data_IF_290808529836
#
_entry.id   IF_290808529836
#
_cell.length_a   1.000
_cell.length_b   1.000
_cell.length_c   1.000
_cell.angle_alpha   90.00
_cell.angle_beta   90.00
_cell.angle_gamma   90.00
#
_symmetry.space_group_name_H-M   'P 1'
#
loop_
_entity.id
_entity.type
_entity.pdbx_description
1 polymer ?
#
# COMPACT_ATOMS: atom_id res chain seq x y z
N UNK A 1 0.52 14.20 -46.20
CA UNK A 1 -0.63 14.64 -45.85
C UNK A 1 -0.60 15.53 -44.74
N UNK A 2 0.13 17.09 -45.00
CA UNK A 2 0.13 18.20 -43.98
C UNK A 2 -0.88 19.23 -44.69
N UNK A 3 -0.53 19.14 -46.39
CA UNK A 3 -0.69 20.45 -47.21
C UNK A 3 -2.29 20.57 -46.91
N UNK A 4 -3.40 19.33 -47.39
CA UNK A 4 -4.39 19.66 -47.07
C UNK A 4 -5.46 20.48 -46.31
N UNK A 5 -4.58 19.96 -44.96
CA UNK A 5 -5.19 20.59 -44.13
C UNK A 5 -5.56 21.98 -43.52
N UNK A 6 -4.25 22.79 -44.15
CA UNK A 6 -4.01 24.01 -43.80
C UNK A 6 -4.53 24.96 -45.30
N UNK A 7 -4.82 24.20 -46.46
CA UNK A 7 -5.55 24.55 -47.38
C UNK A 7 -7.09 24.14 -47.15
N UNK A 8 -7.76 23.79 -46.42
CA UNK A 8 -9.30 23.55 -45.85
C UNK A 8 -9.83 25.03 -44.94
N UNK A 9 -8.46 25.38 -44.38
CA UNK A 9 -8.82 26.39 -42.86
C UNK A 9 -8.54 27.51 -43.89
N UNK A 10 -7.91 27.84 -44.25
CA UNK A 10 -7.87 29.01 -45.35
C UNK A 10 -8.96 29.28 -45.92
N UNK A 11 -9.64 28.23 -46.71
CA UNK A 11 -10.59 28.63 -47.63
C UNK A 11 -12.06 29.23 -46.67
N UNK A 12 -12.04 28.13 -45.63
CA UNK A 12 -13.06 28.55 -44.68
C UNK A 12 -12.72 29.85 -44.63
N UNK A 13 -12.02 30.52 -44.12
CA UNK A 13 -11.23 31.89 -43.53
C UNK A 13 -11.75 32.48 -44.44
N UNK A 14 -11.69 32.21 -45.75
CA UNK A 14 -11.54 33.34 -46.99
C UNK A 14 -13.39 33.36 -47.28
N UNK A 15 -13.83 32.10 -47.28
CA UNK A 15 -15.29 32.03 -47.37
C UNK A 15 -16.36 32.83 -46.54
N UNK A 16 -15.67 32.75 -44.99
CA UNK A 16 -16.87 33.68 -43.92
C UNK A 16 -16.13 35.10 -44.12
N UNK A 17 -14.73 35.42 -45.07
CA UNK A 17 -14.86 37.19 -44.86
C UNK A 17 -15.62 37.74 -45.82
N UNK A 18 -15.69 36.57 -47.19
CA UNK A 18 -16.95 37.55 -47.79
C UNK A 18 -18.45 38.10 -47.33
N UNK A 19 -18.67 37.72 -46.02
CA UNK A 19 -19.93 38.50 -45.36
C UNK A 19 -19.34 39.93 -44.55
N UNK A 20 -19.10 41.27 -44.84
CA UNK A 20 -18.31 42.08 -43.86
C UNK A 20 -19.46 42.03 -42.58
N UNK A 21 -20.34 41.73 -42.49
CA UNK A 21 -21.36 41.50 -41.02
C UNK A 21 -20.88 40.43 -40.37
N UNK A 22 -20.48 39.99 -40.88
CA UNK A 22 -20.11 38.16 -40.00
C UNK A 22 -19.00 38.34 -38.96
N UNK A 23 -19.51 37.42 -37.34
CA UNK A 23 -18.33 37.95 -36.47
C UNK A 23 -17.26 36.65 -36.97
N UNK A 24 -15.72 36.99 -36.49
CA UNK A 24 -14.87 35.97 -36.61
C UNK A 24 -15.01 34.92 -35.78
N UNK A 25 -14.76 33.47 -36.69
CA UNK A 25 -14.89 32.14 -36.28
C UNK A 25 -13.92 32.18 -35.30
N UNK A 26 -14.42 31.28 -34.35
CA UNK A 26 -13.62 30.86 -32.95
C UNK A 26 -12.71 29.90 -33.88
N UNK A 27 -11.86 29.32 -33.04
CA UNK A 27 -11.02 28.07 -33.26
C UNK A 27 -11.48 26.90 -33.38
N UNK A 28 -12.69 26.37 -32.48
CA UNK A 28 -13.85 25.43 -32.25
C UNK A 28 -14.70 25.12 -33.80
N UNK A 29 -14.65 26.67 -34.13
CA UNK A 29 -15.74 26.80 -35.35
C UNK A 29 -15.47 26.26 -36.47
N UNK A 30 -13.94 26.80 -37.03
CA UNK A 30 -13.19 26.48 -37.98
C UNK A 30 -12.93 24.69 -37.74
N UNK A 31 -12.39 24.46 -36.52
CA UNK A 31 -12.24 22.80 -36.52
C UNK A 31 -13.10 22.32 -36.79
N UNK A 32 -14.23 22.59 -37.11
CA UNK A 32 -15.65 21.99 -36.81
C UNK A 32 -15.65 22.00 -38.07
N UNK A 33 -15.57 23.04 -38.66
CA UNK A 33 -16.07 23.17 -40.29
C UNK A 33 -15.05 22.32 -41.26
N UNK A 34 -13.69 21.89 -40.82
CA UNK A 34 -12.51 21.41 -41.35
C UNK A 34 -12.75 20.23 -41.46
N UNK A 35 -12.94 19.93 -40.18
CA UNK A 35 -12.50 18.09 -39.03
C UNK A 35 -13.97 17.69 -39.65
N UNK A 36 -15.25 18.22 -39.62
CA UNK A 36 -16.37 17.59 -39.27
C UNK A 36 -16.28 17.52 -37.81
N UNK A 37 -17.70 17.55 -37.38
CA UNK A 37 -17.55 17.07 -36.30
C UNK A 37 -17.83 15.45 -35.86
N UNK A 38 -16.54 15.36 -34.95
CA UNK A 38 -16.15 14.16 -35.02
C UNK A 38 -16.62 12.93 -33.83
N UNK A 39 -17.75 12.71 -34.25
CA UNK A 39 -18.72 11.52 -33.45
C UNK A 39 -18.35 10.30 -32.74
N UNK A 40 -18.01 10.50 -31.58
CA UNK A 40 -16.61 9.81 -30.76
C UNK A 40 -17.26 10.40 -29.49
N UNK A 41 -17.03 9.08 -28.35
CA UNK A 41 -16.63 9.79 -27.36
C UNK A 41 -15.46 10.41 -26.56
N UNK A 42 -15.55 11.27 -26.37
CA UNK A 42 -14.64 12.47 -25.10
C UNK A 42 -14.08 11.53 -24.11
N UNK A 43 -12.64 10.63 -24.42
CA UNK A 43 -12.30 9.53 -23.88
C UNK A 43 -11.19 10.96 -22.88
N UNK A 44 -11.83 11.48 -21.70
CA UNK A 44 -11.07 12.54 -20.75
C UNK A 44 -11.78 13.70 -20.43
N UNK A 45 -13.54 13.85 -20.48
CA UNK A 45 -13.92 14.55 -19.34
C UNK A 45 -14.86 13.64 -18.65
N UNK A 46 -14.72 12.65 -17.60
CA UNK A 46 -15.29 11.93 -16.70
C UNK A 46 -16.84 11.62 -16.47
N UNK A 47 -17.05 11.59 -17.98
CA UNK A 47 -18.65 11.21 -17.91
C UNK A 47 -18.34 9.79 -18.77
N UNK A 48 -18.52 8.63 -17.98
CA UNK A 48 -18.66 7.57 -18.56
C UNK A 48 -20.15 7.28 -19.35
N UNK A 49 -19.89 6.81 -20.77
CA UNK A 49 -21.56 6.36 -21.16
C UNK A 49 -22.16 5.37 -20.24
N UNK A 50 -23.10 5.85 -19.33
CA UNK A 50 -24.17 5.37 -18.65
C UNK A 50 -24.83 4.01 -19.49
N UNK A 51 -23.80 3.41 -19.98
CA UNK A 51 -23.90 2.23 -20.64
C UNK A 51 -23.13 1.22 -19.90
N UNK A 52 -23.38 0.35 -18.61
CA UNK A 52 -23.05 -0.77 -18.32
C UNK A 52 -22.54 -1.84 -19.10
N UNK A 53 -21.19 -1.57 -19.50
CA UNK A 53 -20.07 -2.38 -20.30
C UNK A 53 -19.52 -3.31 -18.76
N UNK A 54 -20.13 -4.17 -18.95
CA UNK A 54 -19.23 -4.97 -17.75
C UNK A 54 -17.98 -5.76 -18.45
N UNK A 55 -16.85 -4.66 -18.79
CA UNK A 55 -15.83 -5.71 -19.45
C UNK A 55 -15.77 -7.24 -18.36
N UNK A 56 -15.88 -8.13 -19.26
CA UNK A 56 -15.53 -9.73 -19.03
C UNK A 56 -14.16 -10.09 -19.49
N UNK A 57 -13.58 -9.10 -18.25
CA UNK A 57 -12.30 -9.38 -17.94
C UNK A 57 -12.49 -11.09 -17.80
N UNK A 58 -11.83 -11.76 -18.38
CA UNK A 58 -11.35 -13.25 -18.32
C UNK A 58 -11.51 -13.59 -16.67
N UNK A 59 -12.80 -14.23 -16.34
CA UNK A 59 -13.15 -14.32 -14.84
C UNK A 59 -11.86 -15.30 -14.15
N UNK A 60 -11.59 -16.34 -15.26
CA UNK A 60 -11.00 -17.51 -14.51
C UNK A 60 -9.37 -16.82 -14.21
N UNK A 61 -9.18 -16.02 -14.31
CA UNK A 61 -7.81 -15.41 -13.60
C UNK A 61 -7.57 -14.07 -12.57
N UNK A 62 -8.87 -13.89 -13.01
CA UNK A 62 -9.07 -12.83 -11.63
C UNK A 62 -9.26 -13.51 -10.32
N UNK A 63 -10.18 -14.54 -10.75
CA UNK A 63 -10.29 -15.31 -9.86
C UNK A 63 -9.16 -16.83 -9.38
N UNK A 64 -8.49 -16.92 -9.99
CA UNK A 64 -7.37 -17.97 -9.95
C UNK A 64 -6.42 -17.00 -9.01
N UNK A 65 -6.13 -15.71 -9.25
CA UNK A 65 -5.26 -14.45 -8.62
C UNK A 65 -5.97 -14.09 -7.00
N UNK A 66 -6.91 -13.73 -7.17
CA UNK A 66 -7.86 -13.77 -5.91
C UNK A 66 -7.61 -15.16 -4.61
N UNK A 67 -7.64 -16.25 -5.06
CA UNK A 67 -7.99 -17.40 -4.73
C UNK A 67 -5.90 -16.97 -4.19
N UNK A 68 -5.18 -16.84 -4.94
CA UNK A 68 -3.83 -17.03 -4.11
C UNK A 68 -3.08 -16.22 -3.48
N UNK A 69 -3.95 -14.61 -3.44
CA UNK A 69 -3.42 -13.78 -2.62
C UNK A 69 -4.23 -14.33 -0.86
N UNK A 70 -5.65 -15.19 -1.27
CA UNK A 70 -6.83 -15.08 -0.13
C UNK A 70 -5.41 -16.28 0.76
N UNK A 71 -5.12 -16.98 -0.02
CA UNK A 71 -3.67 -17.99 0.73
C UNK A 71 -2.84 -17.49 1.27
N UNK A 72 -2.09 -16.28 0.40
CA UNK A 72 -0.90 -16.00 0.73
C UNK A 72 -1.03 -15.22 1.92
N UNK A 73 -2.25 -14.45 2.47
CA UNK A 73 -2.92 -13.60 3.42
C UNK A 73 -2.65 -14.22 4.86
N UNK A 74 -3.72 -15.96 4.50
CA UNK A 74 -3.33 -16.88 5.25
C UNK A 74 -2.37 -17.11 5.63
N UNK A 75 -1.16 -17.82 4.93
CA UNK A 75 0.43 -18.26 5.30
C UNK A 75 1.19 -16.87 6.15
N UNK A 76 0.51 -15.51 6.07
CA UNK A 76 1.32 -14.65 6.38
C UNK A 76 1.08 -14.88 8.03
N UNK A 77 -0.19 -14.47 8.11
CA UNK A 77 -0.98 -14.53 9.48
C UNK A 77 -0.41 -15.61 10.66
N UNK A 78 -0.37 -17.23 9.27
CA UNK A 78 0.00 -18.01 10.77
C UNK A 78 1.46 -18.03 10.90
N UNK A 79 2.53 -17.70 9.83
CA UNK A 79 3.78 -17.49 10.40
C UNK A 79 4.12 -16.03 11.60
N UNK A 80 3.05 -15.27 11.19
CA UNK A 80 2.75 -14.54 12.47
C UNK A 80 2.54 -14.69 13.60
N UNK A 81 1.81 -15.44 13.82
CA UNK A 81 1.17 -16.10 15.20
C UNK A 81 2.12 -17.04 15.70
N UNK A 82 3.25 -17.75 14.70
CA UNK A 82 4.05 -18.88 15.01
C UNK A 82 5.41 -17.95 15.47
N UNK A 83 5.71 -17.05 15.08
CA UNK A 83 6.62 -16.28 15.63
C UNK A 83 6.59 -15.39 16.68
N UNK A 84 5.10 -14.88 16.95
CA UNK A 84 5.07 -14.50 18.09
C UNK A 84 5.06 -15.71 19.25
N UNK A 85 4.53 -16.58 19.17
CA UNK A 85 4.07 -17.51 20.17
C UNK A 85 5.95 -18.04 20.38
N UNK A 86 6.72 -18.11 19.73
CA UNK A 86 8.23 -18.34 19.87
C UNK A 86 8.24 -17.22 20.78
N UNK A 87 8.66 -16.28 20.11
CA UNK A 87 8.97 -15.14 21.40
C UNK A 87 8.42 -15.06 22.48
N UNK A 88 7.31 -15.22 22.73
CA UNK A 88 6.84 -15.19 23.76
C UNK A 88 7.49 -16.57 25.08
N UNK A 89 7.31 -17.84 24.32
CA UNK A 89 8.11 -19.00 24.77
C UNK A 89 9.53 -18.36 25.47
N UNK A 90 10.03 -17.76 24.82
CA UNK A 90 11.48 -17.48 24.32
C UNK A 90 11.67 -16.43 25.75
N UNK A 91 10.66 -15.54 26.12
CA UNK A 91 10.59 -14.57 27.08
C UNK A 91 10.69 -15.16 28.50
N UNK A 92 9.37 -15.85 28.60
CA UNK A 92 9.14 -16.69 29.57
C UNK A 92 10.28 -17.60 30.25
N UNK A 93 11.11 -18.83 29.01
CA UNK A 93 12.01 -19.00 29.57
C UNK A 93 13.12 -18.07 30.07
N UNK A 94 13.24 -17.14 29.59
CA UNK A 94 14.43 -15.72 29.91
C UNK A 94 13.79 -15.18 31.58
N UNK A 95 12.56 -15.41 31.83
CA UNK A 95 11.86 -14.79 33.16
C UNK A 95 12.27 -15.90 33.83
N UNK A 96 12.00 -16.93 33.79
CA UNK A 96 12.17 -18.55 34.59
C UNK A 96 13.74 -18.34 34.84
N UNK A 97 14.78 -18.23 34.21
CA UNK A 97 15.83 -17.96 34.42
C UNK A 97 16.58 -17.12 35.43
N UNK A 98 16.18 -15.81 35.05
CA UNK A 98 16.09 -14.24 36.16
C UNK A 98 15.82 -14.99 37.20
N UNK A 99 15.03 -15.45 37.24
CA UNK A 99 14.16 -15.96 38.43
C UNK A 99 14.98 -17.00 39.65
N UNK A 100 15.38 -17.77 38.94
CA UNK A 100 16.21 -19.05 39.31
C UNK A 100 17.47 -18.46 39.63
N UNK A 101 17.96 -17.13 38.97
CA UNK A 101 19.18 -16.77 39.11
C UNK A 101 19.05 -15.62 40.91
N UNK A 102 18.00 -15.25 40.76
CA UNK A 102 17.75 -14.50 42.02
C UNK A 102 17.31 -15.08 43.35
N UNK A 103 16.83 -16.31 42.85
CA UNK A 103 16.51 -17.40 43.96
C UNK A 103 17.64 -17.57 44.86
N UNK A 104 18.95 -17.99 44.01
CA UNK A 104 20.22 -19.20 44.37
C UNK A 104 20.85 -17.14 45.30
N UNK A 105 20.84 -16.56 44.09
CA UNK A 105 21.79 -15.26 44.97
C UNK A 105 20.78 -14.80 46.43
N UNK A 106 20.00 -14.79 46.88
CA UNK A 106 18.97 -14.32 47.68
C UNK A 106 19.83 -15.73 48.85
N UNK A 107 19.69 -17.07 48.19
CA UNK A 107 19.67 -18.31 49.20
C UNK A 107 21.50 -18.11 50.01
N UNK A 108 21.97 -17.41 48.73
CA UNK A 108 24.15 -17.16 49.36
C UNK A 108 24.11 -16.23 49.96
N UNK A 109 23.15 -15.37 50.10
CA UNK A 109 23.36 -14.02 50.92
C UNK A 109 22.81 -14.50 52.24
N UNK A 110 21.36 -15.07 52.34
CA UNK A 110 20.76 -15.71 53.32
C UNK A 110 21.78 -16.87 54.28
N UNK A 111 23.20 -17.21 54.07
CA UNK A 111 23.97 -18.09 54.10
C UNK A 111 25.21 -17.32 54.60
N UNK A 112 25.37 -16.00 53.87
CA UNK A 112 26.50 -15.45 54.23
C UNK A 112 25.98 -14.08 55.84
N UNK A 113 25.08 -14.30 55.90
CA UNK A 113 24.80 -13.59 57.01
C UNK A 113 24.20 -14.79 58.54
N UNK A 114 24.07 -16.15 57.89
CA UNK A 114 24.30 -17.02 59.11
C UNK A 114 25.54 -17.38 59.33
N UNK A 115 26.82 -17.63 58.58
CA UNK A 115 27.90 -17.42 58.35
C UNK A 115 28.50 -16.67 59.19
N UNK A 116 28.25 -15.46 59.30
CA UNK A 116 29.10 -14.09 59.85
C UNK A 116 28.46 -14.14 61.56
N UNK A 117 27.55 -14.97 62.01
CA UNK A 117 27.02 -15.21 62.98
C UNK A 117 27.46 -16.23 63.75
N UNK A 118 28.47 -16.71 63.18
CA UNK A 118 28.93 -17.99 63.64
C UNK A 118 30.32 -18.17 64.05
N UNK A 119 31.28 -17.24 63.35
CA UNK A 119 32.59 -16.83 63.22
C UNK A 119 33.22 -15.92 64.58
N UNK A 120 31.91 -15.11 64.82
CA UNK A 120 32.41 -14.35 66.38
C UNK A 120 32.49 -15.55 67.84
N UNK A 121 33.37 -16.47 67.56
CA UNK A 121 33.39 -17.11 68.73
C UNK A 121 34.15 -18.55 69.28
N UNK A 122 35.43 -18.22 68.59
CA UNK A 122 36.66 -18.21 69.10
C UNK A 122 37.38 -18.07 69.90
N UNK A 123 36.78 -17.71 70.88
CA UNK A 123 37.73 -17.53 72.58
C UNK A 123 38.47 -18.84 72.83
N UNK A 124 39.63 -18.84 72.82
CA UNK A 124 40.72 -19.75 73.49
C UNK A 124 41.09 -19.18 74.94
N UNK A 125 40.45 -19.81 75.79
CA UNK A 125 41.21 -19.92 77.26
C UNK A 125 41.75 -21.00 77.96
N UNK A 126 42.76 -20.96 78.41
CA UNK A 126 44.11 -21.71 79.00
C UNK A 126 44.15 -22.68 79.66
#
# INVERSE_FOLDING_TARGET
MSDTCMENILKVQDDHCQDPNAIPLTQEEISNLVFKKKSGIIKGLGMRPSSSLVTTASSNSSVEYIQRLENEIIELKEARARDQEARARDQEARAKQEEVQKNILNFLRSKVYDDALTYEGGSTSS
#
